data_IF_847317705197
#
_entry.id   IF_847317705197
#
_cell.length_a   1.000
_cell.length_b   1.000
_cell.length_c   1.000
_cell.angle_alpha   90.00
_cell.angle_beta   90.00
_cell.angle_gamma   90.00
#
_symmetry.space_group_name_H-M   'P 1'
#
loop_
_entity.id
_entity.type
_entity.pdbx_description
1 polymer ?
#
# COMPACT_ATOMS: atom_id res chain seq x y z
N UNK A 1 -25.63 -0.80 4.24
CA UNK A 1 -25.41 -2.47 3.55
C UNK A 1 -25.64 -3.08 4.65
N UNK A 2 -26.39 -4.04 4.20
CA UNK A 2 -27.29 -5.37 5.06
C UNK A 2 -26.26 -6.49 4.48
N UNK A 3 -26.39 -7.80 5.34
CA UNK A 3 -25.97 -8.96 5.07
C UNK A 3 -26.80 -9.91 4.80
N UNK A 4 -26.69 -10.84 4.71
CA UNK A 4 -27.77 -11.81 3.83
C UNK A 4 -28.94 -12.39 5.13
N UNK A 5 -28.56 -12.05 6.29
CA UNK A 5 -29.89 -12.07 7.21
C UNK A 5 -30.42 -10.65 8.04
N UNK A 6 -29.76 -9.64 6.85
CA UNK A 6 -30.66 -8.51 7.12
C UNK A 6 -30.20 -7.76 8.01
N UNK A 7 -29.24 -7.97 8.80
CA UNK A 7 -28.28 -7.31 9.60
C UNK A 7 -27.85 -5.63 9.31
N UNK A 8 -27.65 -4.92 9.72
CA UNK A 8 -27.47 -3.54 9.41
C UNK A 8 -25.40 -3.64 9.48
N UNK A 9 -24.71 -3.20 8.35
CA UNK A 9 -23.42 -3.34 8.29
C UNK A 9 -23.14 -1.81 7.93
N UNK A 10 -22.05 -1.59 8.78
CA UNK A 10 -21.00 -0.42 8.55
C UNK A 10 -19.54 -0.59 8.28
N UNK A 11 -19.17 -0.40 7.54
CA UNK A 11 -17.93 0.17 6.45
C UNK A 11 -16.70 1.17 7.44
N UNK A 12 -16.07 0.66 8.17
CA UNK A 12 -14.76 1.72 8.77
C UNK A 12 -13.45 1.35 8.34
N UNK A 13 -13.07 2.21 8.11
CA UNK A 13 -11.14 2.43 7.39
C UNK A 13 -10.60 1.87 8.67
N UNK A 14 -9.47 0.92 7.84
CA UNK A 14 -8.09 0.77 9.32
C UNK A 14 -7.48 1.22 9.40
N UNK A 15 -7.51 1.70 10.57
CA UNK A 15 -6.21 3.18 11.17
C UNK A 15 -5.37 2.48 11.22
N UNK A 16 -5.06 1.97 10.59
CA UNK A 16 -3.18 0.95 11.06
C UNK A 16 -2.71 0.11 10.25
N UNK A 17 -1.25 -0.21 10.07
CA UNK A 17 -0.74 -0.75 8.74
C UNK A 17 -1.33 -1.80 8.90
N UNK A 18 -1.43 -2.91 7.66
CA UNK A 18 -1.44 -4.20 7.80
C UNK A 18 -0.40 -5.22 8.03
N UNK A 19 0.61 -4.77 8.36
CA UNK A 19 1.71 -5.74 9.05
C UNK A 19 1.66 -5.30 10.77
N UNK A 20 0.86 -4.35 11.05
CA UNK A 20 0.88 -4.06 12.50
C UNK A 20 -0.67 -4.91 13.40
N UNK A 21 -0.36 -6.68 13.56
CA UNK A 21 -1.10 -7.39 13.97
C UNK A 21 -1.43 -7.08 14.72
N UNK A 22 -1.12 -6.92 15.87
CA UNK A 22 -1.56 -6.54 17.32
C UNK A 22 -2.05 -5.08 17.08
N UNK A 23 -1.82 -4.10 16.30
CA UNK A 23 -2.81 -2.89 15.95
C UNK A 23 -4.00 -3.53 16.13
N UNK A 24 -4.05 -4.10 14.83
CA UNK A 24 -5.23 -4.98 13.87
C UNK A 24 -6.10 -5.39 14.97
N UNK A 25 -5.60 -7.16 15.79
CA UNK A 25 -6.39 -7.36 16.91
C UNK A 25 -7.16 -6.78 17.76
N UNK A 26 -6.24 -5.44 18.66
CA UNK A 26 -6.94 -4.82 19.22
C UNK A 26 -8.22 -3.65 18.85
N UNK A 27 -7.83 -3.18 17.67
CA UNK A 27 -8.57 -2.76 16.58
C UNK A 27 -9.81 -3.03 17.07
N UNK A 28 -9.84 -4.61 16.26
CA UNK A 28 -11.06 -5.68 16.18
C UNK A 28 -11.95 -5.37 17.81
N UNK A 29 -11.27 -6.09 18.99
CA UNK A 29 -11.61 -5.93 19.94
C UNK A 29 -12.48 -4.51 20.50
N UNK A 30 -11.83 -3.47 20.40
CA UNK A 30 -12.44 -2.18 20.30
C UNK A 30 -13.59 -1.88 19.78
N UNK A 31 -13.61 -2.53 18.38
CA UNK A 31 -14.70 -2.15 17.73
C UNK A 31 -16.19 -2.88 18.01
N UNK A 32 -15.42 -4.25 18.73
CA UNK A 32 -16.68 -4.91 19.12
C UNK A 32 -17.51 -4.64 20.34
N UNK A 33 -16.68 -4.37 21.30
CA UNK A 33 -17.02 -3.59 22.57
C UNK A 33 -17.68 -2.00 22.31
N UNK A 34 -17.91 -2.11 21.12
CA UNK A 34 -18.72 -0.96 20.86
C UNK A 34 -19.72 -0.84 20.14
N UNK A 35 -20.23 -2.54 20.52
CA UNK A 35 -21.24 -2.63 19.24
C UNK A 35 -21.04 -3.01 17.79
N UNK A 36 -19.72 -3.07 17.50
CA UNK A 36 -19.28 -3.12 16.16
C UNK A 36 -18.55 -4.80 15.70
N UNK A 37 -19.67 -5.68 15.07
CA UNK A 37 -19.12 -7.02 15.42
C UNK A 37 -18.12 -7.37 13.74
N UNK A 38 -16.79 -7.59 13.78
CA UNK A 38 -16.61 -8.00 12.51
C UNK A 38 -17.14 -9.02 11.69
N UNK A 39 -17.72 -8.45 10.68
CA UNK A 39 -18.49 -9.09 9.38
C UNK A 39 -17.61 -9.84 8.03
N UNK A 40 -16.32 -9.40 7.72
CA UNK A 40 -15.83 -9.03 6.74
C UNK A 40 -15.05 -8.07 6.84
N UNK A 41 -14.06 -8.45 5.73
CA UNK A 41 -12.93 -7.68 5.31
C UNK A 41 -12.66 -6.91 3.81
N UNK A 42 -13.12 -6.31 3.78
CA UNK A 42 -12.47 -4.81 2.24
C UNK A 42 -11.26 -4.81 2.16
N UNK A 43 -11.23 -4.15 0.82
CA UNK A 43 -9.83 -3.83 0.89
C UNK A 43 -9.79 -2.41 1.52
N UNK A 44 -8.88 -2.90 2.78
CA UNK A 44 -7.92 -2.13 3.79
C UNK A 44 -9.22 -1.52 4.36
N UNK A 45 -10.40 -1.91 4.54
CA UNK A 45 -11.62 -1.88 5.59
C UNK A 45 -12.15 -2.85 5.98
N UNK A 46 -12.53 -2.47 7.57
CA UNK A 46 -13.46 -3.63 7.96
C UNK A 46 -14.76 -3.33 7.48
N UNK A 47 -15.31 -4.59 7.75
CA UNK A 47 -17.03 -4.87 7.75
C UNK A 47 -17.75 -4.97 8.59
N UNK A 48 -18.60 -4.55 9.41
CA UNK A 48 -19.00 -4.46 11.14
C UNK A 48 -20.71 -4.74 10.99
N UNK A 49 -21.03 -5.41 11.18
CA UNK A 49 -22.26 -5.83 12.18
C UNK A 49 -22.61 -5.11 13.15
N UNK A 50 -23.61 -3.73 12.84
CA UNK A 50 -24.24 -3.17 13.98
C UNK A 50 -25.05 -4.05 14.96
N UNK A 51 -24.51 -4.45 16.18
CA UNK A 51 -25.21 -5.51 17.45
C UNK A 51 -25.09 -4.38 18.71
N UNK A 52 -24.92 -5.04 19.29
CA UNK A 52 -25.23 -5.13 21.27
C UNK A 52 -23.72 -4.89 21.25
N UNK A 53 -23.43 -4.24 22.80
CA UNK A 53 -21.95 -3.99 22.77
C UNK A 53 -21.10 -5.55 23.01
N UNK A 54 -20.54 -6.02 22.26
CA UNK A 54 -20.01 -7.52 22.94
C UNK A 54 -18.41 -7.14 23.59
N UNK A 55 -18.14 -6.27 24.84
CA UNK A 55 -16.55 -6.66 26.02
C UNK A 55 -16.67 -7.82 26.17
N UNK A 56 -14.95 -7.73 25.85
CA UNK A 56 -14.39 -9.45 25.84
C UNK A 56 -14.53 -10.35 24.73
N UNK A 57 -15.17 -10.12 23.64
CA UNK A 57 -14.68 -10.73 22.35
C UNK A 57 -13.10 -10.31 21.91
N UNK A 58 -12.47 -11.80 22.02
CA UNK A 58 -10.70 -11.55 21.33
C UNK A 58 -10.35 -11.98 19.70
N UNK A 59 -9.82 -11.29 18.92
CA UNK A 59 -9.35 -11.75 17.81
C UNK A 59 -8.07 -11.45 17.68
N UNK A 60 -7.54 -12.80 16.87
CA UNK A 60 -6.25 -13.22 16.92
C UNK A 60 -6.05 -13.50 14.89
N UNK A 61 -5.05 -12.84 14.77
CA UNK A 61 -4.78 -12.89 13.30
C UNK A 61 -4.04 -13.50 12.76
N UNK A 62 -3.81 -15.43 12.38
CA UNK A 62 -3.13 -16.44 11.49
C UNK A 62 -2.72 -16.05 10.58
N UNK A 63 -1.40 -16.54 10.31
CA UNK A 63 -0.70 -16.55 9.01
C UNK A 63 -1.27 -17.37 8.14
N UNK A 64 -1.29 -16.67 6.73
CA UNK A 64 -2.31 -17.46 6.09
C UNK A 64 -1.29 -18.45 5.60
N UNK A 65 -1.29 -19.97 5.32
CA UNK A 65 -0.59 -20.85 4.61
C UNK A 65 -0.83 -21.26 3.44
N UNK A 66 -2.20 -20.74 2.74
CA UNK A 66 -2.29 -20.77 1.54
C UNK A 66 -2.17 -19.32 0.53
N UNK A 67 -2.00 -19.35 -0.57
CA UNK A 67 -1.52 -18.20 -1.67
C UNK A 67 -2.76 -17.71 -2.17
N UNK A 68 -3.82 -18.54 -2.65
CA UNK A 68 -4.76 -19.06 -3.15
C UNK A 68 -6.34 -18.65 -2.05
N UNK A 69 -5.86 -18.40 -0.79
CA UNK A 69 -6.84 -17.62 0.23
C UNK A 69 -7.51 -19.15 0.57
N UNK A 70 -7.45 -20.07 -0.16
CA UNK A 70 -8.09 -21.61 0.72
C UNK A 70 -7.96 -21.42 2.36
N UNK A 71 -9.34 -22.18 2.68
CA UNK A 71 -8.95 -22.01 4.25
C UNK A 71 -8.49 -23.68 4.45
N UNK A 72 -7.34 -23.86 5.21
CA UNK A 72 -7.18 -25.37 6.42
C UNK A 72 -8.37 -25.50 7.09
N UNK A 73 -8.88 -26.71 6.32
CA UNK A 73 -10.10 -27.38 7.17
C UNK A 73 -9.83 -27.72 8.31
N UNK A 74 -8.35 -28.74 8.63
CA UNK A 74 -8.49 -29.21 9.21
C UNK A 74 -8.07 -28.34 10.49
N UNK A 75 -6.95 -27.40 10.20
CA UNK A 75 -6.72 -26.00 11.20
C UNK A 75 -7.84 -25.70 11.45
N UNK A 76 -8.22 -25.44 10.67
CA UNK A 76 -9.83 -24.66 11.56
C UNK A 76 -10.99 -25.33 12.19
N UNK A 77 -11.13 -26.39 12.18
CA UNK A 77 -12.03 -27.90 12.87
C UNK A 77 -11.06 -28.00 14.01
N UNK A 78 -9.51 -27.65 14.16
CA UNK A 78 -8.90 -27.50 15.36
C UNK A 78 -9.16 -26.28 16.04
N UNK A 79 -9.25 -25.25 15.58
CA UNK A 79 -9.75 -24.09 16.24
C UNK A 79 -11.12 -24.16 16.88
N UNK A 80 -12.06 -24.32 15.91
CA UNK A 80 -13.20 -24.45 16.15
C UNK A 80 -13.39 -24.97 17.55
N UNK A 81 -12.75 -26.14 17.99
CA UNK A 81 -12.97 -27.11 18.22
C UNK A 81 -12.45 -26.45 20.22
N UNK A 82 -11.42 -25.88 19.98
CA UNK A 82 -10.31 -25.03 20.78
C UNK A 82 -11.67 -23.54 21.20
N UNK A 83 -12.49 -22.64 20.48
CA UNK A 83 -13.85 -21.91 20.83
C UNK A 83 -13.90 -20.90 19.66
N UNK A 84 -12.66 -21.28 18.86
CA UNK A 84 -12.21 -19.62 17.91
C UNK A 84 -13.27 -19.74 16.89
N UNK A 85 -13.89 -19.00 16.03
CA UNK A 85 -14.72 -18.89 14.87
C UNK A 85 -13.90 -18.17 13.73
N UNK A 86 -13.58 -18.68 12.86
CA UNK A 86 -13.48 -18.08 11.24
C UNK A 86 -13.76 -17.25 10.96
N UNK A 87 -13.63 -15.70 10.91
CA UNK A 87 -14.48 -14.68 10.38
C UNK A 87 -14.26 -14.54 8.86
N UNK A 88 -12.98 -14.00 8.43
CA UNK A 88 -12.72 -13.52 7.00
C UNK A 88 -11.14 -14.19 6.87
N UNK A 89 -10.21 -13.13 6.29
CA UNK A 89 -8.94 -12.96 6.11
C UNK A 89 -8.57 -11.49 5.36
N UNK A 90 -7.59 -11.34 5.84
CA UNK A 90 -7.06 -9.93 4.81
C UNK A 90 -5.64 -9.98 4.17
N UNK A 91 -6.20 -9.89 2.74
CA UNK A 91 -5.43 -10.10 1.87
C UNK A 91 -4.84 -11.27 1.49
N UNK A 92 -3.65 -11.57 1.67
CA UNK A 92 -2.99 -12.55 1.36
C UNK A 92 -1.64 -12.82 2.50
N UNK A 93 -2.05 -12.38 3.72
CA UNK A 93 -1.48 -12.35 4.79
C UNK A 93 -2.18 -12.95 6.26
N UNK A 94 -3.33 -12.69 6.43
CA UNK A 94 -3.83 -13.47 7.36
C UNK A 94 -5.21 -14.02 7.16
N UNK A 95 -5.50 -15.09 8.42
CA UNK A 95 -6.81 -15.56 8.47
C UNK A 95 -7.53 -14.96 9.78
N UNK A 96 -8.35 -14.37 10.07
CA UNK A 96 -9.30 -13.54 11.51
C UNK A 96 -9.97 -14.40 12.20
N UNK A 97 -9.91 -14.88 13.09
CA UNK A 97 -10.01 -15.78 14.48
C UNK A 97 -10.62 -14.40 15.17
N UNK A 98 -12.51 -14.94 15.74
CA UNK A 98 -12.86 -14.71 16.72
C UNK A 98 -13.49 -15.33 17.88
N UNK A 99 -12.85 -15.49 19.08
CA UNK A 99 -13.52 -15.72 20.19
C UNK A 99 -14.50 -15.13 20.77
N UNK A 100 -15.53 -15.55 21.18
CA UNK A 100 -16.57 -14.53 21.76
C UNK A 100 -16.40 -14.98 23.62
N UNK A 101 -15.97 -16.28 24.40
CA UNK A 101 -15.54 -16.31 25.28
C UNK A 101 -14.37 -16.06 25.79
N UNK A 102 -13.96 -14.87 26.73
CA UNK A 102 -12.65 -14.27 27.17
C UNK A 102 -11.87 -15.31 27.63
N UNK A 103 -12.30 -16.49 28.14
CA UNK A 103 -11.23 -17.35 29.05
C UNK A 103 -10.58 -18.29 27.49
N UNK A 104 -11.11 -18.19 26.50
CA UNK A 104 -10.93 -18.93 25.40
C UNK A 104 -8.89 -19.18 25.22
N UNK A 105 -8.52 -20.32 25.14
CA UNK A 105 -7.02 -20.52 25.24
C UNK A 105 -6.62 -19.24 24.20
N UNK A 106 -5.73 -18.88 24.19
CA UNK A 106 -5.01 -17.88 23.46
C UNK A 106 -4.39 -18.74 22.05
N UNK A 107 -4.82 -18.70 20.82
CA UNK A 107 -4.20 -18.48 19.66
C UNK A 107 -2.69 -18.13 19.69
N UNK A 108 -1.84 -18.67 20.52
CA UNK A 108 -0.49 -18.27 20.10
C UNK A 108 0.44 -18.30 18.57
N UNK A 109 0.54 -17.66 17.45
CA UNK A 109 1.55 -18.22 16.32
C UNK A 109 2.43 -17.82 17.01
N UNK A 110 3.22 -18.99 16.47
CA UNK A 110 5.11 -18.82 16.92
C UNK A 110 5.24 -17.78 15.95
N UNK A 111 6.66 -16.81 16.72
CA UNK A 111 7.25 -15.51 15.64
C UNK A 111 7.83 -16.12 14.45
N UNK A 112 8.33 -17.05 14.87
CA UNK A 112 8.61 -17.44 13.66
C UNK A 112 7.60 -17.66 12.29
N UNK A 113 6.75 -18.36 12.44
CA UNK A 113 5.66 -18.30 11.95
C UNK A 113 4.80 -16.76 11.12
N UNK A 114 4.76 -15.79 12.15
CA UNK A 114 4.53 -14.61 11.74
C UNK A 114 5.68 -13.84 10.61
N UNK A 115 7.08 -14.04 10.81
CA UNK A 115 7.71 -14.06 9.77
C UNK A 115 7.69 -14.20 8.49
N UNK A 116 7.08 -15.67 8.33
CA UNK A 116 6.68 -15.55 6.75
C UNK A 116 6.08 -14.83 5.99
N UNK A 117 4.91 -14.07 7.00
CA UNK A 117 3.77 -12.92 6.84
C UNK A 117 4.75 -11.82 6.08
N UNK A 118 5.72 -11.13 6.77
CA UNK A 118 6.65 -10.13 6.65
C UNK A 118 7.37 -10.57 5.58
N UNK A 119 7.76 -11.63 4.85
CA UNK A 119 8.37 -11.92 3.74
C UNK A 119 7.44 -11.63 2.42
N UNK A 120 6.47 -12.30 2.74
CA UNK A 120 5.43 -12.31 1.69
C UNK A 120 5.01 -10.75 1.42
N UNK A 121 4.88 -9.93 2.25
CA UNK A 121 5.11 -8.78 2.73
C UNK A 121 6.05 -7.94 1.73
N UNK A 122 7.29 -8.48 1.94
CA UNK A 122 8.71 -7.46 1.59
C UNK A 122 8.98 -8.02 0.13
N UNK A 123 8.43 -9.17 -0.34
CA UNK A 123 9.17 -9.63 -1.32
C UNK A 123 7.65 -9.00 -2.86
N UNK A 124 6.76 -8.94 -2.44
CA UNK A 124 5.85 -7.84 -3.12
C UNK A 124 6.19 -6.80 -3.40
N UNK A 125 6.46 -5.73 -2.11
CA UNK A 125 6.96 -4.53 -2.14
C UNK A 125 8.06 -4.23 -2.76
N UNK A 126 8.99 -5.20 -3.48
CA UNK A 126 10.09 -5.44 -3.55
C UNK A 126 10.02 -5.34 -5.27
N UNK A 127 9.05 -6.33 -5.37
CA UNK A 127 8.47 -6.69 -6.80
C UNK A 127 7.90 -5.15 -7.71
N UNK A 128 7.15 -4.39 -6.86
CA UNK A 128 6.35 -3.27 -7.32
C UNK A 128 7.46 -2.01 -7.17
N UNK A 129 8.42 -2.17 -6.20
CA UNK A 129 9.51 -1.05 -6.15
C UNK A 129 10.26 -1.20 -7.84
N UNK A 130 10.85 -2.56 -7.89
CA UNK A 130 11.68 -2.79 -9.32
C UNK A 130 10.67 -2.87 -10.19
N UNK A 131 9.16 -2.80 -10.55
CA UNK A 131 8.30 -2.54 -11.49
C UNK A 131 8.41 -0.72 -11.77
N UNK A 132 8.35 -0.37 -10.51
CA UNK A 132 8.43 1.04 -10.49
C UNK A 132 9.64 1.70 -10.83
N UNK A 133 10.93 1.27 -10.34
CA UNK A 133 12.13 1.43 -11.00
C UNK A 133 12.84 1.48 -12.28
N UNK A 134 12.13 -0.03 -12.65
CA UNK A 134 11.79 0.35 -14.21
C UNK A 134 11.42 1.33 -15.72
N UNK A 135 10.22 1.14 -14.73
CA UNK A 135 9.25 2.42 -15.31
C UNK A 135 9.94 3.75 -15.22
N UNK A 136 10.45 4.50 -13.92
CA UNK A 136 10.97 5.42 -13.69
C UNK A 136 12.40 5.86 -14.70
N UNK A 137 13.31 4.38 -14.67
CA UNK A 137 14.15 4.68 -15.42
C UNK A 137 14.13 4.76 -16.96
N UNK A 138 12.92 4.26 -17.58
CA UNK A 138 12.60 4.21 -18.94
C UNK A 138 12.02 5.50 -19.46
N UNK A 139 11.49 6.49 -18.44
CA UNK A 139 10.79 7.40 -18.48
C UNK A 139 11.82 8.49 -18.59
N UNK A 140 12.81 8.15 -17.95
CA UNK A 140 14.11 9.18 -17.43
C UNK A 140 14.73 8.87 -18.77
N UNK A 141 14.97 7.66 -19.50
CA UNK A 141 15.53 7.43 -20.83
C UNK A 141 15.36 8.12 -21.99
N UNK A 142 13.80 7.99 -21.97
CA UNK A 142 12.86 9.14 -23.17
C UNK A 142 12.97 10.44 -22.90
N UNK A 143 13.35 11.02 -21.50
CA UNK A 143 13.30 12.52 -21.47
C UNK A 143 14.40 12.93 -21.78
N UNK A 144 15.56 12.22 -21.80
CA UNK A 144 17.06 12.44 -21.69
C UNK A 144 17.73 12.53 -23.02
N UNK A 145 16.62 12.01 -23.94
CA UNK A 145 16.76 12.06 -25.19
C UNK A 145 17.64 10.26 -25.64
N UNK A 146 17.66 9.75 -25.07
CA UNK A 146 18.19 8.43 -25.45
C UNK A 146 17.88 7.84 -26.47
N UNK A 147 19.11 7.14 -27.16
CA UNK A 147 19.09 6.82 -28.65
C UNK A 147 19.03 5.21 -28.26
N UNK A 148 17.66 4.61 -28.73
CA UNK A 148 17.64 3.52 -28.73
C UNK A 148 18.35 2.15 -30.23
N UNK A 149 18.86 3.11 -30.72
CA UNK A 149 19.28 2.41 -32.15
C UNK A 149 20.87 2.27 -31.55
N UNK A 150 21.67 3.32 -30.91
CA UNK A 150 23.24 3.28 -30.41
C UNK A 150 22.74 3.14 -29.27
N UNK A 151 22.08 2.86 -28.13
CA UNK A 151 22.34 2.81 -27.03
C UNK A 151 22.99 3.75 -26.60
N UNK A 152 23.42 5.29 -27.29
CA UNK A 152 23.85 6.31 -26.61
C UNK A 152 23.52 7.42 -26.08
N UNK A 153 23.29 8.17 -25.57
CA UNK A 153 23.35 9.26 -24.63
C UNK A 153 24.00 10.65 -25.26
N UNK A 154 23.71 11.75 -26.02
CA UNK A 154 24.11 12.44 -27.09
C UNK A 154 23.69 13.94 -26.15
N UNK A 155 24.60 14.52 -25.80
CA UNK A 155 24.43 16.11 -24.90
C UNK A 155 23.33 16.97 -25.78
N UNK A 156 23.99 17.20 -27.13
CA UNK A 156 22.97 18.21 -28.33
C UNK A 156 21.62 17.59 -28.58
N UNK A 157 21.31 16.37 -28.55
CA UNK A 157 19.80 15.48 -28.41
C UNK A 157 18.96 16.58 -26.78
N UNK A 158 19.32 15.99 -25.73
CA UNK A 158 18.95 16.63 -24.56
C UNK A 158 18.31 18.24 -24.41
N UNK A 159 19.82 18.61 -24.82
CA UNK A 159 19.55 20.53 -25.00
C UNK A 159 18.42 20.43 -25.97
N UNK A 160 18.86 20.63 -27.10
CA UNK A 160 17.96 20.34 -28.38
C UNK A 160 16.11 19.95 -27.70
N UNK A 161 16.18 18.63 -27.73
CA UNK A 161 14.76 18.67 -26.68
C UNK A 161 14.62 19.56 -25.55
N UNK A 162 14.94 19.99 -24.77
CA UNK A 162 15.31 20.39 -23.57
C UNK A 162 14.85 22.09 -23.49
N UNK A 163 14.93 22.81 -25.06
CA UNK A 163 14.36 24.05 -25.84
C UNK A 163 13.65 24.08 -26.00
N UNK A 164 13.22 22.48 -27.41
CA UNK A 164 12.07 22.86 -28.31
C UNK A 164 10.58 22.43 -27.43
N UNK A 165 11.38 21.59 -26.36
CA UNK A 165 10.06 20.62 -25.54
C UNK A 165 10.40 21.32 -23.92
N UNK A 166 10.47 22.11 -23.66
CA UNK A 166 10.62 22.72 -22.49
C UNK A 166 9.30 22.85 -21.49
N UNK A 167 8.06 22.87 -22.14
CA UNK A 167 7.10 22.43 -21.27
C UNK A 167 6.82 20.77 -21.25
N UNK A 168 7.05 20.31 -21.77
CA UNK A 168 7.01 18.58 -21.32
C UNK A 168 8.30 18.29 -20.90
N UNK A 169 9.84 18.61 -20.72
CA UNK A 169 10.80 17.82 -20.64
C UNK A 169 10.74 18.49 -19.13
N UNK A 170 10.67 19.57 -18.76
CA UNK A 170 11.35 19.66 -17.48
C UNK A 170 10.13 19.29 -16.21
N UNK A 171 9.02 19.00 -16.63
CA UNK A 171 8.01 18.53 -15.80
C UNK A 171 8.17 17.25 -15.36
N UNK A 172 8.59 16.25 -16.38
CA UNK A 172 9.15 14.89 -16.09
C UNK A 172 10.10 14.53 -15.38
N UNK A 173 11.30 15.86 -15.78
CA UNK A 173 12.61 15.65 -14.99
C UNK A 173 12.40 16.02 -13.30
N UNK A 174 11.67 16.98 -13.55
CA UNK A 174 10.74 17.76 -11.80
C UNK A 174 10.46 15.76 -11.12
N UNK A 175 9.27 15.46 -11.64
CA UNK A 175 9.10 14.36 -11.53
C UNK A 175 9.61 13.42 -10.98
N UNK A 176 10.91 13.03 -11.97
CA UNK A 176 12.04 11.58 -11.84
C UNK A 176 12.84 12.27 -10.91
N UNK A 177 13.33 13.29 -10.25
CA UNK A 177 13.94 14.28 -9.54
C UNK A 177 13.54 14.01 -7.91
N UNK A 178 11.69 14.11 -7.90
CA UNK A 178 11.24 14.02 -7.36
C UNK A 178 10.63 12.57 -6.62
N UNK A 179 10.79 11.51 -7.60
CA UNK A 179 10.66 10.34 -7.27
C UNK A 179 12.00 9.80 -6.69
N UNK A 180 13.10 10.18 -7.49
CA UNK A 180 14.38 9.47 -6.60
C UNK A 180 14.88 10.34 -5.65
N UNK A 181 14.69 11.34 -4.90
CA UNK A 181 15.29 12.20 -3.89
C UNK A 181 14.25 12.31 -2.74
N UNK A 182 12.67 11.64 -3.12
CA UNK A 182 11.97 11.76 -1.95
C UNK A 182 11.49 10.03 -1.76
N UNK A 183 10.83 9.82 -3.22
CA UNK A 183 10.01 8.60 -2.71
C UNK A 183 11.18 7.00 -2.28
N UNK A 184 12.39 7.05 -3.11
CA UNK A 184 13.42 6.27 -3.24
C UNK A 184 13.86 6.08 -1.70
N UNK A 185 13.88 7.16 -0.86
CA UNK A 185 14.92 7.26 0.62
C UNK A 185 13.34 6.51 1.15
N UNK A 186 12.22 7.28 1.40
CA UNK A 186 10.81 6.66 2.41
C UNK A 186 11.05 5.18 2.08
N UNK A 187 10.88 4.52 0.64
CA UNK A 187 10.57 3.35 0.37
C UNK A 187 11.70 2.34 1.10
N UNK A 188 13.01 3.02 0.67
CA UNK A 188 14.30 2.52 1.59
C UNK A 188 13.61 2.18 3.18
N UNK A 189 13.66 3.57 3.50
CA UNK A 189 13.36 3.44 4.97
C UNK A 189 12.10 2.69 5.50
N UNK A 190 11.33 2.81 4.88
CA UNK A 190 9.70 1.53 5.23
C UNK A 190 10.52 0.19 4.58
N UNK A 191 11.49 -0.15 4.16
CA UNK A 191 11.56 -1.81 3.97
C UNK A 191 12.48 -2.05 5.00
N UNK A 192 13.68 -1.06 4.93
CA UNK A 192 14.40 -1.31 6.14
C UNK A 192 13.94 -1.89 7.64
N UNK A 193 12.57 -0.39 7.63
CA UNK A 193 12.16 -1.04 9.25
C UNK A 193 11.86 -2.36 9.01
N UNK A 194 10.98 -2.69 8.00
CA UNK A 194 10.47 -3.82 7.78
C UNK A 194 11.09 -5.13 7.87
N UNK A 195 11.85 -5.05 7.02
CA UNK A 195 13.16 -6.09 7.11
C UNK A 195 13.55 -6.52 8.49
N UNK A 196 14.06 -5.44 9.47
CA UNK A 196 14.23 -5.28 10.32
C UNK A 196 13.10 -6.05 11.74
N UNK A 197 12.04 -5.86 11.29
CA UNK A 197 10.71 -6.51 12.43
C UNK A 197 11.00 -8.11 11.98
N UNK A 198 11.10 -7.88 10.68
CA UNK A 198 11.34 -9.57 9.99
C UNK A 198 12.06 -10.23 10.50
N UNK A 199 13.24 -9.80 10.65
CA UNK A 199 14.39 -10.22 11.40
C UNK A 199 14.58 -10.59 12.75
N UNK A 200 13.80 -9.85 13.80
CA UNK A 200 13.13 -9.61 15.28
C UNK A 200 12.56 -11.21 14.84
N UNK A 201 11.60 -11.19 14.39
CA UNK A 201 10.47 -12.40 14.46
C UNK A 201 11.24 -13.20 14.09
N UNK A 202 12.35 -13.59 13.18
CA UNK A 202 13.43 -15.02 12.77
C UNK A 202 13.85 -15.70 13.78
N UNK A 203 14.38 -14.46 14.43
CA UNK A 203 14.76 -14.58 15.70
C UNK A 203 13.93 -15.07 17.07
N UNK A 204 12.89 -15.61 16.69
CA UNK A 204 11.90 -16.14 17.95
C UNK A 204 11.89 -14.78 18.67
N UNK A 205 11.95 -13.28 18.68
CA UNK A 205 11.85 -12.26 19.38
C UNK A 205 9.91 -12.07 19.26
N UNK A 206 9.35 -12.25 20.19
CA UNK A 206 8.00 -11.78 19.47
C UNK A 206 8.21 -10.36 19.39
N UNK A 207 6.77 -9.54 18.81
CA UNK A 207 6.82 -7.89 18.45
C UNK A 207 6.51 -7.69 20.02
N UNK A 208 6.66 -6.93 20.58
CA UNK A 208 6.02 -5.70 21.48
C UNK A 208 4.75 -5.60 21.46
N UNK A 209 4.14 -6.28 22.50
CA UNK A 209 2.50 -5.66 22.60
C UNK A 209 2.46 -4.26 22.99
N UNK A 210 1.45 -3.84 21.60
CA UNK A 210 1.13 -2.31 22.45
C UNK A 210 1.53 -1.51 21.20
N UNK A 211 2.82 -1.98 20.99
CA UNK A 211 3.25 -0.72 19.11
C UNK A 211 2.32 -0.77 18.47
N UNK A 212 1.44 0.47 18.31
CA UNK A 212 0.43 1.17 17.72
C UNK A 212 1.09 1.45 16.17
N UNK A 213 1.09 1.42 15.10
CA UNK A 213 1.07 2.18 13.86
C UNK A 213 0.33 2.61 12.86
N UNK A 214 -0.32 3.99 13.58
CA UNK A 214 -0.81 4.57 12.90
C UNK A 214 -0.30 4.77 11.17
N UNK A 215 -1.83 4.44 11.03
CA UNK A 215 -1.72 5.01 9.39
C UNK A 215 -2.68 6.33 8.76
N UNK A 216 -1.53 7.14 8.11
CA UNK A 216 -2.32 8.28 7.55
C UNK A 216 -2.04 8.30 5.89
N UNK A 217 -3.74 7.88 5.42
CA UNK A 217 -3.75 8.39 4.38
C UNK A 217 -3.57 9.40 3.94
N UNK A 218 -3.77 10.33 4.47
CA UNK A 218 -3.45 11.94 3.79
C UNK A 218 -1.89 12.03 3.31
N UNK A 219 -1.23 11.42 4.77
CA UNK A 219 0.45 11.67 4.15
C UNK A 219 0.83 10.85 2.94
N UNK A 220 0.15 9.68 3.10
CA UNK A 220 0.49 8.78 1.66
C UNK A 220 -0.22 9.34 0.44
N UNK A 221 -1.39 9.93 0.32
CA UNK A 221 -1.44 10.68 -0.68
C UNK A 221 -0.96 11.85 -1.74
N UNK A 222 -0.56 12.77 0.14
CA UNK A 222 0.39 14.33 -0.62
C UNK A 222 1.40 13.43 -1.11
N UNK A 223 2.14 12.47 -0.41
CA UNK A 223 3.82 11.90 -1.20
C UNK A 223 3.65 11.61 -2.46
N UNK A 224 2.33 11.16 -3.14
CA UNK A 224 2.29 10.51 -4.30
C UNK A 224 1.51 11.30 -5.27
N UNK A 225 1.19 12.76 -4.60
CA UNK A 225 0.48 13.78 -5.06
C UNK A 225 1.16 14.61 -6.63
N UNK A 226 2.12 15.17 -6.32
CA UNK A 226 3.22 16.02 -6.53
C UNK A 226 3.68 14.89 -7.58
N UNK A 227 4.70 13.96 -7.98
CA UNK A 227 5.06 13.15 -9.25
C UNK A 227 3.69 12.99 -10.18
N UNK A 228 2.63 12.75 -9.70
CA UNK A 228 1.42 12.52 -10.46
C UNK A 228 0.94 13.99 -11.19
N UNK A 229 0.95 15.05 -10.21
CA UNK A 229 0.55 16.25 -10.95
C UNK A 229 1.51 16.93 -12.08
N UNK A 230 3.13 16.55 -11.56
CA UNK A 230 3.93 16.92 -12.93
C UNK A 230 3.84 16.11 -13.93
N UNK A 231 3.51 14.82 -13.85
CA UNK A 231 3.59 13.73 -14.83
C UNK A 231 2.11 14.16 -15.52
N UNK A 232 0.94 14.35 -15.16
CA UNK A 232 -0.32 15.07 -15.63
C UNK A 232 -0.26 16.63 -16.37
N UNK A 233 0.69 17.16 -15.85
CA UNK A 233 0.64 18.62 -16.68
C UNK A 233 2.07 18.33 -17.60
N UNK A 234 2.85 17.55 -17.73
CA UNK A 234 3.78 16.85 -19.04
C UNK A 234 2.59 16.70 -19.36
N UNK A 235 2.14 15.37 -19.67
CA UNK A 235 0.70 14.94 -20.40
C UNK A 235 -0.26 15.88 -21.24
N UNK A 236 -0.52 16.48 -20.53
CA UNK A 236 -1.77 18.05 -20.72
C UNK A 236 -0.60 19.15 -21.87
N UNK A 237 0.31 18.84 -21.60
CA UNK A 237 1.56 19.83 -22.33
C UNK A 237 1.28 19.59 -23.33
N UNK A 238 1.65 18.16 -23.76
CA UNK A 238 1.66 17.37 -25.25
C UNK A 238 0.42 17.41 -25.98
N UNK A 239 -0.58 17.51 -25.21
CA UNK A 239 -1.79 17.74 -25.83
C UNK A 239 -2.65 19.32 -26.50
N UNK A 240 -1.63 20.20 -26.25
CA UNK A 240 -1.64 21.51 -26.62
C UNK A 240 -0.84 21.69 -27.51
N UNK A 241 -1.16 21.91 -28.45
CA UNK A 241 -0.49 22.12 -30.06
C UNK A 241 -0.23 23.58 -29.95
N UNK A 242 1.28 24.02 -30.14
CA UNK A 242 1.78 25.08 -30.46
C UNK A 242 1.30 26.18 -31.23
N UNK A 243 0.27 26.84 -31.16
CA UNK A 243 -0.50 27.56 -32.17
C UNK A 243 -1.07 28.71 -31.01
N UNK A 244 -0.26 29.70 -30.95
CA UNK A 244 -0.29 30.82 -30.39
C UNK A 244 0.67 31.38 -29.95
N UNK A 245 2.54 31.42 -30.45
CA UNK A 245 3.20 32.72 -30.39
C UNK A 245 3.24 33.44 -31.97
N UNK A 246 2.54 32.97 -32.79
CA UNK A 246 2.66 33.88 -34.19
C UNK A 246 2.25 35.40 -34.15
N UNK A 247 0.83 35.41 -33.56
CA UNK A 247 0.79 36.97 -33.03
C UNK A 247 1.04 38.50 -32.29
N UNK A 248 2.33 38.14 -32.03
CA UNK A 248 2.94 39.24 -31.68
C UNK A 248 4.10 39.81 -32.34
N UNK A 249 4.27 39.23 -33.61
CA UNK A 249 5.71 40.25 -34.91
C UNK A 249 4.64 40.83 -35.24
N UNK A 250 4.44 42.92 -34.97
CA UNK A 250 4.00 43.62 -35.55
C UNK A 250 4.44 43.86 -37.17
N UNK A 251 3.84 43.74 -37.76
CA UNK A 251 4.29 43.83 -39.43
C UNK A 251 5.22 45.22 -39.78
N UNK A 252 6.34 44.53 -40.16
CA UNK A 252 7.04 45.42 -40.52
C UNK A 252 6.71 46.14 -41.95
N UNK A 253 6.54 47.27 -42.48
CA UNK A 253 6.25 48.11 -42.96
C UNK A 253 7.53 47.52 -44.65
N UNK A 254 7.17 46.85 -45.84
CA UNK A 254 8.38 46.79 -46.28
C UNK A 254 8.12 48.41 -47.85
N UNK A 255 9.15 48.95 -48.57
CA UNK A 255 9.16 49.77 -48.81
C UNK A 255 8.71 50.38 -49.76
#
# INVERSE_FOLDING_TARGET
MYDQYGNKLVRKAIPYQLYDMAGLQQWFEEMSAKGFLLDSFGIRTGIFRVGEPAPGVRYRLEPQTYWDQSLDYDKNKAYAEMGWEYVDFIGHYYYIYRAEDPETEDLHTDPMTQSYVFDRYLKRHLRAFFAFLVLALGQLAYTIGFDRDSLTLTLPNFLEQLVLDTQYVVPFLLADLWSLLVITPVVYFRFWKLWKLRDKLAMGVPLEEGQRRPRSLARTVAFFAVPITLWCVGTLGVFIPPYQQTTLTPDRPTP
#
